data_IF_597975871754
#
_entry.id   IF_597975871754
#
_cell.length_a   1.000
_cell.length_b   1.000
_cell.length_c   1.000
_cell.angle_alpha   90.00
_cell.angle_beta   90.00
_cell.angle_gamma   90.00
#
_symmetry.space_group_name_H-M   'P 1'
#
loop_
_entity.id
_entity.type
_entity.pdbx_description
1 polymer ?
#
# COMPACT_ATOMS: atom_id res chain seq x y z
N UNK A 1 14.48 -54.16 21.18
CA UNK A 1 12.76 -53.75 21.26
C UNK A 1 12.87 -52.04 21.55
N UNK A 2 13.70 -51.84 21.01
CA UNK A 2 13.68 -50.19 21.14
C UNK A 2 14.45 -49.34 20.27
N UNK A 3 14.17 -49.83 19.16
CA UNK A 3 15.06 -48.82 17.99
C UNK A 3 14.25 -48.96 16.74
N UNK A 4 12.75 -49.00 16.96
CA UNK A 4 11.54 -48.70 15.88
C UNK A 4 10.55 -47.88 16.09
N UNK A 5 10.58 -47.01 18.00
CA UNK A 5 9.99 -45.77 17.82
C UNK A 5 10.46 -44.60 17.85
N UNK A 6 11.97 -44.48 17.68
CA UNK A 6 12.40 -43.49 17.34
C UNK A 6 12.43 -42.61 15.84
N UNK A 7 11.59 -43.22 15.08
CA UNK A 7 11.29 -42.74 13.40
C UNK A 7 10.00 -42.51 12.65
N UNK A 8 9.36 -42.72 14.22
CA UNK A 8 7.94 -42.41 13.62
C UNK A 8 7.47 -40.67 14.36
N UNK A 9 8.43 -40.08 14.98
CA UNK A 9 8.32 -38.73 15.30
C UNK A 9 8.91 -37.30 14.80
N UNK A 10 9.62 -37.83 13.33
CA UNK A 10 9.47 -37.14 12.35
C UNK A 10 8.22 -36.80 11.59
N UNK A 11 7.21 -36.31 12.02
CA UNK A 11 5.35 -35.98 11.60
C UNK A 11 5.74 -35.57 10.56
N UNK A 12 5.93 -35.95 9.15
CA UNK A 12 5.59 -35.55 8.10
C UNK A 12 3.73 -35.64 8.10
N UNK A 13 3.10 -34.58 8.53
CA UNK A 13 1.94 -34.60 8.54
C UNK A 13 1.58 -34.09 7.00
N UNK A 14 0.65 -35.24 6.34
CA UNK A 14 0.68 -34.95 4.91
C UNK A 14 0.68 -33.47 4.48
N UNK A 15 0.39 -32.54 3.61
CA UNK A 15 0.21 -31.94 3.09
C UNK A 15 -1.49 -31.16 3.03
N UNK A 16 -1.62 -30.22 3.85
CA UNK A 16 -3.24 -30.00 3.80
C UNK A 16 -3.58 -29.64 2.85
N UNK A 17 -4.23 -30.31 2.03
CA UNK A 17 -4.94 -30.02 0.81
C UNK A 17 -5.54 -28.86 0.47
N UNK A 18 -5.95 -27.70 0.34
CA UNK A 18 -6.88 -26.94 0.17
C UNK A 18 -8.15 -27.72 -0.29
N UNK A 19 -9.48 -26.78 0.17
CA UNK A 19 -10.37 -27.15 -0.50
C UNK A 19 -10.99 -27.21 -1.66
N UNK A 20 -11.28 -28.08 -2.26
CA UNK A 20 -11.77 -28.35 -3.68
C UNK A 20 -12.69 -26.76 -3.85
N UNK A 21 -12.98 -25.97 -3.69
CA UNK A 21 -13.32 -24.86 -4.09
C UNK A 21 -12.60 -23.60 -4.11
N UNK A 22 -11.11 -23.76 -3.06
CA UNK A 22 -9.80 -22.82 -3.20
C UNK A 22 -9.08 -23.04 -4.39
N UNK A 23 -8.89 -24.35 -4.61
CA UNK A 23 -8.09 -25.11 -5.52
C UNK A 23 -8.55 -24.68 -7.04
N UNK A 24 -10.15 -24.30 -7.17
CA UNK A 24 -11.01 -24.14 -8.39
C UNK A 24 -10.69 -22.58 -8.63
N UNK A 25 -10.26 -21.59 -7.18
CA UNK A 25 -10.64 -20.05 -7.27
C UNK A 25 -8.90 -19.88 -8.03
N UNK A 26 -7.95 -20.47 -7.46
CA UNK A 26 -6.48 -20.75 -8.29
C UNK A 26 -6.76 -20.19 -9.72
N UNK A 27 -7.51 -20.81 -10.51
CA UNK A 27 -7.47 -21.25 -11.62
C UNK A 27 -8.85 -20.21 -12.34
N UNK A 28 -9.56 -19.13 -11.77
CA UNK A 28 -10.59 -18.39 -11.70
C UNK A 28 -10.51 -17.99 -12.93
N UNK A 29 -11.37 -17.18 -13.79
CA UNK A 29 -11.07 -15.89 -14.64
C UNK A 29 -10.84 -14.77 -14.02
N UNK A 30 -11.19 -14.55 -12.95
CA UNK A 30 -11.31 -13.24 -12.44
C UNK A 30 -9.76 -13.37 -11.44
N UNK A 31 -9.12 -12.19 -11.72
CA UNK A 31 -7.94 -11.92 -11.51
C UNK A 31 -7.89 -11.87 -9.35
N UNK A 32 -8.57 -11.12 -9.42
CA UNK A 32 -9.24 -10.64 -8.00
C UNK A 32 -9.81 -12.19 -6.92
N UNK A 33 -10.36 -13.52 -7.85
CA UNK A 33 -10.40 -14.22 -7.21
C UNK A 33 -9.54 -15.05 -7.14
N UNK A 34 -8.24 -14.73 -8.20
CA UNK A 34 -6.96 -15.62 -8.08
C UNK A 34 -6.53 -15.20 -6.60
N UNK A 35 -6.44 -13.54 -6.59
CA UNK A 35 -5.53 -13.13 -5.72
C UNK A 35 -6.21 -13.27 -4.29
N UNK A 36 -7.03 -13.84 -4.03
CA UNK A 36 -8.15 -14.10 -2.80
C UNK A 36 -7.85 -15.55 -2.31
N UNK A 37 -7.32 -15.93 -3.59
CA UNK A 37 -7.42 -17.73 -3.35
C UNK A 37 -5.89 -17.43 -3.12
N UNK A 38 -5.05 -16.93 -3.36
CA UNK A 38 -3.55 -16.78 -2.71
C UNK A 38 -3.08 -16.25 -1.48
N UNK A 39 -4.22 -15.30 -0.98
CA UNK A 39 -4.02 -14.74 0.71
C UNK A 39 -4.92 -16.15 1.47
N UNK A 40 -5.88 -16.78 0.77
CA UNK A 40 -6.79 -17.27 2.05
C UNK A 40 -5.19 -18.57 1.88
N UNK A 41 -4.94 -19.44 1.22
CA UNK A 41 -4.56 -20.75 1.10
C UNK A 41 -3.00 -19.84 1.99
N UNK A 42 -2.67 -19.32 2.31
CA UNK A 42 -1.55 -18.95 3.59
C UNK A 42 -1.92 -18.84 5.04
N UNK A 43 -2.82 -18.58 5.35
CA UNK A 43 -3.89 -18.38 6.35
C UNK A 43 -3.81 -20.28 7.01
N UNK A 44 -3.57 -20.89 5.90
CA UNK A 44 -3.45 -22.58 6.30
C UNK A 44 -1.97 -22.60 7.30
N UNK A 45 -1.16 -21.77 7.18
CA UNK A 45 0.38 -21.81 7.69
C UNK A 45 1.24 -23.04 7.02
N UNK A 46 1.90 -23.20 7.50
CA UNK A 46 3.21 -23.89 6.75
C UNK A 46 2.73 -25.90 6.43
N UNK A 47 1.78 -26.07 6.77
CA UNK A 47 1.00 -27.33 6.16
C UNK A 47 0.48 -27.31 4.59
N UNK A 48 -0.39 -26.19 4.27
CA UNK A 48 -0.30 -25.37 2.72
C UNK A 48 0.75 -25.23 2.09
N UNK A 49 2.03 -24.93 2.63
CA UNK A 49 3.08 -24.47 1.74
C UNK A 49 3.91 -25.80 0.93
N UNK A 50 3.93 -26.56 1.61
CA UNK A 50 3.99 -28.48 0.69
C UNK A 50 2.99 -28.11 -0.50
N UNK A 51 2.11 -28.12 -0.33
CA UNK A 51 0.83 -28.27 -1.28
C UNK A 51 1.54 -27.06 -2.10
N UNK A 52 1.56 -26.09 -1.57
CA UNK A 52 2.13 -24.78 -3.33
C UNK A 52 3.25 -24.92 -3.90
N UNK A 53 4.46 -25.52 -3.25
CA UNK A 53 5.57 -25.50 -3.50
C UNK A 53 5.30 -26.89 -4.86
N UNK A 54 4.85 -27.71 -4.31
CA UNK A 54 4.28 -28.62 -5.18
C UNK A 54 3.60 -28.91 -6.46
N UNK A 55 2.67 -27.53 -6.21
CA UNK A 55 1.85 -27.13 -7.58
C UNK A 55 2.05 -26.21 -8.47
N UNK A 56 3.43 -25.34 -7.65
CA UNK A 56 3.05 -24.10 -8.53
C UNK A 56 4.00 -24.15 -10.10
N UNK A 57 4.24 -25.40 -10.22
CA UNK A 57 4.77 -25.77 -11.25
C UNK A 57 3.33 -25.90 -12.71
N UNK A 58 2.53 -26.16 -12.21
CA UNK A 58 1.06 -27.32 -12.86
C UNK A 58 0.48 -26.37 -12.93
N UNK A 59 -0.66 -26.78 -13.93
CA UNK A 59 -1.76 -26.53 -14.41
C UNK A 59 -1.64 -24.78 -15.48
N UNK A 60 -2.79 -24.19 -15.66
CA UNK A 60 -2.88 -23.19 -16.75
C UNK A 60 -2.00 -21.76 -16.31
N UNK A 61 -0.96 -20.70 -17.20
CA UNK A 61 -0.51 -19.63 -16.56
C UNK A 61 -0.70 -18.93 -15.34
N UNK A 62 -2.26 -18.54 -15.45
CA UNK A 62 -3.00 -18.31 -14.19
C UNK A 62 -2.98 -18.78 -13.10
N UNK A 63 -3.37 -19.77 -12.87
CA UNK A 63 -2.76 -21.08 -12.18
C UNK A 63 -1.67 -20.87 -11.18
N UNK A 64 -0.08 -20.86 -12.01
CA UNK A 64 0.65 -20.32 -11.44
C UNK A 64 1.01 -19.40 -11.43
N UNK A 65 0.82 -18.87 -11.56
CA UNK A 65 1.39 -16.83 -11.00
C UNK A 65 0.22 -17.01 -9.61
N UNK A 66 -0.68 -17.33 -9.76
CA UNK A 66 -1.64 -17.06 -8.45
C UNK A 66 -0.90 -17.99 -7.00
N UNK A 67 -0.59 -19.13 -7.90
CA UNK A 67 0.08 -20.11 -6.51
C UNK A 67 2.05 -19.42 -6.50
N UNK A 68 2.30 -18.57 -7.31
CA UNK A 68 3.65 -18.15 -7.03
C UNK A 68 3.39 -16.62 -6.40
N UNK A 69 2.10 -15.95 -6.05
CA UNK A 69 1.71 -14.61 -4.83
C UNK A 69 1.50 -15.46 -4.09
N UNK A 70 0.67 -16.88 -4.06
CA UNK A 70 1.03 -17.75 -2.52
C UNK A 70 2.14 -17.92 -2.01
N UNK A 71 3.00 -18.40 -2.55
CA UNK A 71 4.66 -18.54 -2.29
C UNK A 71 5.23 -17.02 -1.57
N UNK A 72 4.78 -16.10 -2.29
CA UNK A 72 5.64 -14.52 -1.75
C UNK A 72 4.90 -14.37 -0.66
N UNK A 73 3.53 -14.40 -0.65
CA UNK A 73 3.11 -14.10 0.37
C UNK A 73 3.28 -14.68 1.89
N UNK A 74 3.40 -16.41 1.79
CA UNK A 74 3.96 -17.09 2.69
C UNK A 74 5.59 -16.89 3.63
N UNK A 75 6.09 -16.22 2.52
CA UNK A 75 7.37 -15.43 2.57
C UNK A 75 8.35 -16.21 3.80
N UNK A 76 8.39 -17.63 3.58
CA UNK A 76 9.24 -18.89 3.76
C UNK A 76 10.58 -18.58 3.32
N UNK A 77 11.86 -19.51 3.66
CA UNK A 77 13.00 -19.81 2.85
C UNK A 77 12.46 -20.89 1.56
N UNK A 78 11.96 -21.72 1.76
CA UNK A 78 11.52 -22.48 0.79
C UNK A 78 10.58 -21.92 -0.44
N UNK A 79 9.65 -21.00 0.30
CA UNK A 79 8.40 -20.29 -0.61
C UNK A 79 9.71 -19.36 -1.45
N UNK A 80 10.76 -18.78 -1.23
CA UNK A 80 12.10 -17.91 -1.81
C UNK A 80 12.42 -18.46 -2.59
N UNK A 81 12.86 -19.89 -2.60
CA UNK A 81 13.77 -20.43 -2.71
C UNK A 81 13.05 -21.09 -4.35
N UNK A 82 11.86 -21.18 -4.55
CA UNK A 82 10.75 -21.52 -5.37
C UNK A 82 11.12 -19.87 -6.61
N UNK A 83 10.72 -18.76 -6.00
CA UNK A 83 10.68 -17.86 -6.35
C UNK A 83 12.27 -17.39 -6.72
N UNK A 84 13.25 -17.47 -6.52
CA UNK A 84 14.24 -17.52 -7.22
C UNK A 84 14.69 -18.56 -8.66
N UNK A 85 14.18 -19.99 -8.14
CA UNK A 85 14.23 -20.75 -9.14
C UNK A 85 13.76 -20.25 -10.38
N UNK A 86 12.29 -19.73 -10.50
CA UNK A 86 11.80 -19.17 -11.76
C UNK A 86 12.02 -17.89 -11.82
N UNK A 87 13.05 -17.38 -11.71
CA UNK A 87 13.58 -15.89 -12.23
C UNK A 87 14.73 -16.50 -13.03
N UNK A 88 15.09 -17.56 -13.45
CA UNK A 88 16.51 -18.14 -14.41
C UNK A 88 16.17 -17.92 -15.71
N UNK A 89 17.62 -17.16 -15.93
CA UNK A 89 17.80 -16.13 -17.27
C UNK A 89 17.26 -17.08 -18.67
N UNK A 90 16.41 -16.05 -19.06
CA UNK A 90 15.48 -17.09 -20.72
C UNK A 90 16.40 -15.80 -21.64
N UNK A 91 16.45 -16.21 -22.74
CA UNK A 91 16.93 -15.27 -23.81
C UNK A 91 15.80 -14.78 -24.58
N UNK A 92 14.26 -14.95 -23.98
CA UNK A 92 12.99 -14.54 -24.27
C UNK A 92 12.29 -13.88 -23.42
N UNK A 93 11.15 -12.54 -23.58
CA UNK A 93 10.42 -12.72 -22.83
C UNK A 93 9.72 -13.96 -21.91
N UNK A 94 9.27 -13.63 -20.91
CA UNK A 94 8.44 -14.50 -20.74
C UNK A 94 7.05 -14.52 -19.73
N UNK A 95 5.94 -14.43 -19.52
CA UNK A 95 5.02 -13.74 -18.74
C UNK A 95 5.33 -14.25 -17.31
N UNK A 96 6.04 -15.64 -17.10
CA UNK A 96 5.69 -16.18 -16.10
C UNK A 96 7.00 -15.19 -15.06
N UNK A 97 8.08 -15.06 -15.91
CA UNK A 97 9.47 -14.44 -15.53
C UNK A 97 9.30 -13.01 -15.13
N UNK A 98 8.41 -12.53 -15.84
CA UNK A 98 8.03 -10.75 -15.98
C UNK A 98 6.91 -10.44 -14.38
N UNK A 99 6.08 -11.92 -13.96
CA UNK A 99 5.20 -11.81 -12.82
C UNK A 99 6.31 -11.93 -11.99
N UNK A 100 6.91 -13.40 -11.50
CA UNK A 100 7.87 -13.36 -10.82
C UNK A 100 8.99 -12.37 -10.55
N UNK A 101 9.70 -11.27 -11.37
CA UNK A 101 10.41 -10.63 -10.87
C UNK A 101 9.55 -9.17 -10.02
N UNK A 102 8.38 -8.79 -10.25
CA UNK A 102 7.54 -7.95 -9.65
C UNK A 102 7.85 -8.41 -8.07
N UNK A 103 7.00 -10.04 -8.23
CA UNK A 103 7.04 -10.51 -6.66
C UNK A 103 8.57 -10.54 -5.92
N UNK A 104 8.87 -10.58 -6.57
CA UNK A 104 10.59 -10.66 -5.89
C UNK A 104 11.12 -9.27 -5.22
N UNK A 105 10.96 -8.30 -6.57
CA UNK A 105 11.12 -6.69 -6.15
C UNK A 105 10.28 -6.65 -4.93
N UNK A 106 8.53 -7.05 -4.54
CA UNK A 106 7.99 -6.74 -3.30
C UNK A 106 7.90 -7.21 -2.20
N UNK A 107 8.55 -8.87 -2.44
CA UNK A 107 8.36 -9.71 -1.37
C UNK A 107 9.40 -10.24 -0.88
N UNK A 108 10.13 -10.63 -1.59
CA UNK A 108 11.68 -11.18 -1.38
C UNK A 108 12.77 -10.78 -0.30
N UNK A 109 12.95 -10.99 0.88
CA UNK A 109 13.84 -10.01 1.55
C UNK A 109 15.55 -9.46 0.65
N UNK A 110 16.18 -10.58 0.23
CA UNK A 110 16.97 -10.35 -0.94
C UNK A 110 16.31 -9.28 -1.97
N UNK A 111 15.47 -8.89 -2.55
CA UNK A 111 15.12 -8.18 -3.54
C UNK A 111 15.82 -7.24 -4.01
N UNK A 112 16.11 -6.42 -2.47
CA UNK A 112 16.11 -4.81 -2.72
C UNK A 112 17.79 -4.94 -2.63
N UNK A 113 18.91 -5.98 -1.87
CA UNK A 113 19.69 -6.33 -1.27
C UNK A 113 20.86 -6.15 -2.73
N UNK A 114 20.71 -6.65 -3.85
CA UNK A 114 21.43 -6.85 -5.31
C UNK A 114 20.92 -6.83 -6.69
N UNK A 115 20.08 -5.55 -6.38
CA UNK A 115 19.45 -5.14 -7.49
C UNK A 115 19.62 -5.21 -8.72
N UNK A 116 20.95 -4.56 -8.84
CA UNK A 116 22.25 -4.70 -10.44
C UNK A 116 21.99 -6.57 -11.24
N UNK A 117 21.77 -7.49 -9.96
CA UNK A 117 22.03 -8.58 -10.68
C UNK A 117 20.66 -9.16 -10.89
N UNK A 118 20.12 -8.67 -10.05
CA UNK A 118 18.13 -9.23 -10.26
C UNK A 118 17.77 -9.16 -11.93
N UNK A 119 18.49 -7.30 -12.00
CA UNK A 119 18.51 -6.80 -13.31
C UNK A 119 18.96 -7.52 -14.64
N UNK A 120 19.86 -8.34 -14.42
CA UNK A 120 20.46 -8.99 -15.24
C UNK A 120 19.67 -9.93 -15.62
N UNK A 121 18.98 -10.55 -14.98
CA UNK A 121 17.87 -11.92 -15.42
C UNK A 121 16.67 -11.33 -16.42
N UNK A 122 16.74 -10.20 -16.39
CA UNK A 122 15.81 -9.94 -16.99
C UNK A 122 15.59 -9.14 -18.66
N UNK A 123 15.17 -10.17 -19.73
CA UNK A 123 15.49 -10.53 -20.72
C UNK A 123 14.41 -8.98 -21.56
N UNK A 124 13.97 -8.21 -21.17
CA UNK A 124 13.22 -7.13 -21.42
C UNK A 124 13.00 -6.17 -20.89
N UNK A 125 12.80 -4.97 -21.20
CA UNK A 125 12.45 -3.79 -20.59
C UNK A 125 11.13 -4.04 -19.67
N UNK A 126 10.30 -4.40 -19.91
CA UNK A 126 9.02 -5.28 -19.61
C UNK A 126 9.57 -5.32 -18.12
N UNK A 127 10.38 -7.02 -18.32
CA UNK A 127 10.79 -7.71 -17.37
C UNK A 127 11.49 -6.71 -16.25
N UNK A 128 12.22 -5.27 -16.51
CA UNK A 128 12.52 -4.67 -15.70
C UNK A 128 12.37 -3.87 -15.42
N UNK A 129 11.00 -3.13 -15.99
CA UNK A 129 9.82 -2.59 -15.04
C UNK A 129 9.22 -3.24 -14.18
N UNK A 130 8.53 -4.46 -14.85
CA UNK A 130 8.15 -5.50 -13.53
C UNK A 130 8.88 -5.36 -12.61
N UNK A 131 10.21 -5.86 -12.20
CA UNK A 131 10.95 -5.60 -11.24
C UNK A 131 11.53 -4.36 -10.37
N UNK A 132 11.40 -3.45 -10.97
CA UNK A 132 11.73 -1.99 -10.21
C UNK A 132 9.97 -1.43 -9.96
N UNK A 133 9.30 -1.74 -10.43
CA UNK A 133 7.78 -1.64 -10.01
C UNK A 133 7.04 -2.60 -8.20
N UNK A 134 7.82 -3.91 -8.49
CA UNK A 134 7.95 -4.69 -7.43
C UNK A 134 9.01 -4.12 -6.30
N UNK A 135 9.95 -3.43 -6.64
CA UNK A 135 11.43 -3.21 -5.87
C UNK A 135 10.74 -1.54 -5.26
N UNK A 136 9.92 -1.12 -5.52
CA UNK A 136 9.22 0.38 -5.13
C UNK A 136 8.61 -0.35 -3.43
N UNK A 137 8.03 -1.09 -3.35
CA UNK A 137 7.56 -1.68 -2.04
C UNK A 137 8.93 -1.70 -0.72
N UNK A 138 9.77 -1.09 -1.53
CA UNK A 138 11.33 -1.49 -0.99
C UNK A 138 12.12 -0.76 -1.13
N UNK A 139 12.03 0.64 -1.67
CA UNK A 139 12.16 1.85 -2.41
C UNK A 139 13.73 2.13 -1.39
N UNK A 140 13.04 3.00 0.04
CA UNK A 140 14.48 3.29 0.85
C UNK A 140 15.67 2.13 1.15
N UNK A 141 15.65 0.80 0.94
CA UNK A 141 16.57 0.32 1.17
C UNK A 141 17.56 -0.16 0.01
N UNK A 142 16.87 0.33 -1.12
CA UNK A 142 17.38 0.11 -2.69
C UNK A 142 18.38 1.23 -3.04
N UNK A 143 20.33 0.96 -3.28
CA UNK A 143 20.85 1.37 -3.80
C UNK A 143 20.64 2.08 -5.01
N UNK A 144 20.64 3.61 -5.24
CA UNK A 144 20.11 4.29 -6.48
C UNK A 144 21.46 3.67 -7.22
N UNK A 145 22.48 3.67 -7.30
CA UNK A 145 23.37 3.41 -8.32
C UNK A 145 23.59 2.13 -8.80
N UNK A 146 22.41 1.51 -8.04
CA UNK A 146 23.12 -0.09 -8.48
C UNK A 146 21.52 -0.36 -9.50
N UNK A 147 20.62 0.66 -9.80
CA UNK A 147 19.09 -0.03 -10.53
C UNK A 147 19.92 1.29 -11.80
N UNK A 148 20.99 2.16 -11.88
CA UNK A 148 20.74 3.04 -13.04
C UNK A 148 20.45 2.40 -14.23
N UNK A 149 20.25 3.06 -15.46
CA UNK A 149 20.49 2.33 -16.72
C UNK A 149 21.88 2.27 -17.52
N UNK A 150 22.25 1.59 -18.07
CA UNK A 150 23.28 1.23 -18.80
C UNK A 150 24.17 2.60 -20.02
N UNK A 151 25.06 2.84 -19.58
CA UNK A 151 25.84 4.45 -20.79
C UNK A 151 25.23 3.97 -22.11
N UNK A 152 24.81 3.17 -22.45
CA UNK A 152 24.54 2.54 -24.29
C UNK A 152 23.44 2.65 -23.94
N UNK A 153 22.32 2.51 -23.47
CA UNK A 153 21.01 2.48 -23.71
C UNK A 153 20.07 3.27 -24.29
N UNK A 154 19.23 3.22 -24.95
CA UNK A 154 18.40 4.79 -25.22
C UNK A 154 16.87 3.77 -24.17
N UNK A 155 16.82 4.15 -22.65
CA UNK A 155 15.89 3.36 -22.28
C UNK A 155 14.50 3.94 -22.43
N UNK A 156 13.30 3.22 -22.42
CA UNK A 156 11.95 3.25 -22.64
C UNK A 156 11.47 4.01 -21.34
N UNK A 157 10.21 5.38 -22.05
CA UNK A 157 10.35 6.52 -21.25
C UNK A 157 9.80 5.53 -19.85
N UNK A 158 8.92 4.82 -19.90
CA UNK A 158 7.95 3.86 -18.03
C UNK A 158 9.56 3.53 -17.58
N UNK A 159 10.44 3.12 -18.00
CA UNK A 159 11.97 2.53 -17.19
C UNK A 159 12.08 3.57 -16.70
N UNK A 160 12.10 4.82 -17.41
CA UNK A 160 12.42 6.34 -17.07
C UNK A 160 12.37 6.53 -15.63
N UNK A 161 10.52 6.33 -16.48
CA UNK A 161 9.98 6.94 -14.91
C UNK A 161 9.73 6.34 -13.34
N UNK A 162 9.87 4.90 -13.43
CA UNK A 162 10.22 4.34 -12.62
C UNK A 162 11.77 4.37 -11.80
N UNK A 163 12.19 4.66 -12.46
CA UNK A 163 13.75 4.84 -12.15
C UNK A 163 13.81 6.71 -11.64
N UNK A 164 13.30 7.40 -12.17
CA UNK A 164 13.19 8.90 -11.15
C UNK A 164 12.09 8.99 -10.06
N UNK A 165 11.39 7.45 -9.71
CA UNK A 165 10.49 7.60 -8.48
C UNK A 165 11.46 7.41 -7.30
N UNK A 166 12.55 6.08 -7.29
CA UNK A 166 13.41 5.89 -6.57
C UNK A 166 14.07 7.12 -5.67
N UNK A 167 14.67 8.00 -6.10
CA UNK A 167 15.33 9.25 -5.45
C UNK A 167 14.00 10.65 -5.04
N UNK A 168 13.05 10.30 -6.03
CA UNK A 168 11.61 10.99 -5.66
C UNK A 168 11.41 10.72 -4.46
N UNK A 169 11.23 9.79 -3.97
CA UNK A 169 10.59 8.90 -3.08
C UNK A 169 11.84 8.24 -2.05
N UNK A 170 13.19 9.11 -1.72
CA UNK A 170 14.13 9.20 -1.23
C UNK A 170 14.75 10.61 -0.99
N UNK A 171 13.46 11.63 -0.73
CA UNK A 171 13.96 12.90 -1.29
C UNK A 171 15.55 13.93 -1.83
N UNK A 172 15.38 12.74 -2.55
CA UNK A 172 16.68 13.09 -3.23
C UNK A 172 16.74 13.45 -4.89
N UNK A 173 15.75 14.49 -5.00
CA UNK A 173 15.13 14.53 -6.27
C UNK A 173 16.38 15.23 -6.81
N UNK A 174 15.96 15.14 -7.93
CA UNK A 174 17.08 15.61 -9.44
C UNK A 174 16.74 16.73 -10.07
N UNK A 175 16.98 17.55 -9.98
CA UNK A 175 16.68 18.98 -10.17
C UNK A 175 16.93 19.35 -12.10
N UNK A 176 16.80 18.22 -12.58
CA UNK A 176 15.95 18.39 -14.35
C UNK A 176 14.64 17.98 -14.75
N UNK A 177 14.71 19.14 -15.46
CA UNK A 177 13.37 18.87 -16.11
C UNK A 177 13.25 17.55 -16.99
N UNK A 178 11.64 17.39 -16.63
CA UNK A 178 11.34 15.67 -16.90
C UNK A 178 11.01 16.29 -18.57
N UNK A 179 11.74 14.99 -19.51
CA UNK A 179 11.94 15.28 -20.98
C UNK A 179 10.50 14.31 -21.51
N UNK A 180 9.63 13.45 -20.98
CA UNK A 180 8.65 12.65 -21.39
C UNK A 180 7.83 12.68 -20.44
N UNK A 181 6.36 12.09 -20.91
CA UNK A 181 5.07 12.08 -19.90
C UNK A 181 5.48 11.17 -18.68
N UNK A 182 6.05 10.06 -18.32
CA UNK A 182 6.47 9.19 -17.35
C UNK A 182 7.00 9.83 -16.59
N UNK A 183 8.08 10.72 -16.72
CA UNK A 183 9.23 11.35 -16.12
C UNK A 183 8.51 12.58 -15.80
N UNK A 184 7.34 13.51 -16.29
CA UNK A 184 6.33 14.69 -15.70
C UNK A 184 5.77 13.86 -14.58
N UNK A 185 4.93 12.81 -15.00
CA UNK A 185 4.05 11.69 -13.83
C UNK A 185 4.78 11.50 -12.30
N UNK A 186 5.95 11.56 -12.41
CA UNK A 186 6.92 11.06 -11.20
C UNK A 186 6.61 12.55 -10.93
N UNK A 187 7.66 13.38 -11.95
CA UNK A 187 7.73 14.94 -11.22
C UNK A 187 6.32 15.46 -10.96
N UNK A 188 5.07 15.53 -11.02
CA UNK A 188 3.88 15.80 -11.03
C UNK A 188 3.54 15.29 -9.55
N UNK A 189 3.39 14.09 -9.56
CA UNK A 189 3.09 13.34 -8.16
C UNK A 189 4.10 13.14 -6.78
N UNK A 190 5.72 13.34 -7.38
CA UNK A 190 6.10 13.74 -6.30
C UNK A 190 6.33 14.96 -5.92
N UNK A 191 5.64 16.27 -6.28
CA UNK A 191 5.94 17.50 -5.95
C UNK A 191 4.88 17.72 -4.98
N UNK A 192 4.27 16.55 -4.15
CA UNK A 192 3.38 16.40 -2.83
C UNK A 192 3.90 16.16 -1.55
N UNK A 193 5.14 15.50 -2.06
CA UNK A 193 6.06 14.84 -1.14
C UNK A 193 6.75 15.97 -0.45
N UNK A 194 6.86 16.15 1.25
CA UNK A 194 7.43 16.69 1.96
C UNK A 194 8.82 17.09 1.54
N UNK A 195 9.64 18.13 1.21
CA UNK A 195 10.79 18.27 1.17
C UNK A 195 11.04 18.53 -0.69
N UNK A 196 9.94 17.71 -1.27
CA UNK A 196 10.05 17.73 -2.67
C UNK A 196 10.19 19.68 -3.31
N UNK A 197 10.83 19.82 -4.67
CA UNK A 197 10.59 20.81 -5.36
C UNK A 197 9.04 21.09 -6.00
N UNK A 198 8.70 22.36 -5.75
CA UNK A 198 7.22 22.25 -6.53
C UNK A 198 7.57 22.42 -7.71
N UNK A 199 6.39 22.43 -8.77
CA UNK A 199 7.14 22.13 -10.25
C UNK A 199 6.20 23.38 -11.09
N UNK A 200 7.07 23.75 -11.99
CA UNK A 200 6.74 24.69 -12.86
C UNK A 200 5.35 25.09 -13.56
N UNK A 201 4.37 25.77 -13.12
CA UNK A 201 3.38 25.98 -14.32
C UNK A 201 2.99 25.50 -15.29
N UNK A 202 4.12 25.56 -16.19
CA UNK A 202 4.56 25.01 -17.31
C UNK A 202 4.49 23.95 -17.95
N UNK A 203 4.91 23.02 -16.22
CA UNK A 203 4.73 21.77 -16.52
C UNK A 203 3.87 20.71 -16.32
N UNK A 204 3.14 21.60 -15.61
CA UNK A 204 1.59 21.19 -14.77
C UNK A 204 0.58 21.48 -16.40
N UNK A 205 1.13 22.56 -17.14
CA UNK A 205 0.28 22.80 -18.84
C UNK A 205 0.16 22.04 -19.60
N UNK A 206 1.33 21.41 -19.20
CA UNK A 206 2.57 20.37 -20.51
C UNK A 206 1.31 19.12 -20.38
N UNK A 207 0.87 18.78 -18.53
CA UNK A 207 0.47 17.26 -18.35
C UNK A 207 -1.28 17.52 -18.80
N UNK A 208 -1.27 18.85 -19.00
CA UNK A 208 -2.96 18.73 -19.28
C UNK A 208 -3.35 18.01 -20.40
N UNK A 209 -4.18 17.27 -20.06
CA UNK A 209 -5.32 16.09 -20.84
C UNK A 209 -4.25 14.77 -21.70
N UNK A 210 -3.38 14.78 -20.64
CA UNK A 210 -2.08 13.28 -20.61
C UNK A 210 -2.28 12.94 -19.92
N UNK A 211 -2.67 13.47 -18.59
CA UNK A 211 -2.09 12.89 -17.37
C UNK A 211 -3.42 12.91 -16.10
N UNK A 212 -3.33 11.70 -15.44
CA UNK A 212 -4.95 11.63 -14.30
C UNK A 212 -4.88 13.48 -14.11
N UNK A 213 -6.20 13.79 -14.08
CA UNK A 213 -6.27 15.67 -13.15
C UNK A 213 -5.60 15.47 -12.29
N UNK A 214 -6.14 14.57 -10.90
CA UNK A 214 -6.04 14.43 -9.46
C UNK A 214 -4.54 14.63 -9.21
N UNK A 215 -3.13 14.22 -10.43
CA UNK A 215 -2.42 14.36 -10.08
C UNK A 215 -1.59 16.08 -10.29
N UNK A 216 -2.51 16.85 -11.51
CA UNK A 216 -2.29 18.07 -12.07
C UNK A 216 -2.81 18.67 -11.12
N UNK A 217 -3.87 18.47 -10.34
CA UNK A 217 -4.57 19.34 -8.80
C UNK A 217 -3.53 19.32 -7.85
N UNK A 218 -3.01 18.30 -7.80
CA UNK A 218 -1.70 18.03 -6.45
C UNK A 218 -1.01 18.63 -6.71
N UNK A 219 -0.31 18.59 -7.78
CA UNK A 219 0.55 19.22 -8.16
C UNK A 219 0.59 20.75 -8.49
N UNK A 220 0.00 21.36 -8.85
CA UNK A 220 -0.86 22.69 -8.88
C UNK A 220 -0.97 23.15 -7.62
N UNK A 221 -1.21 22.78 -6.91
CA UNK A 221 -1.17 22.85 -5.36
C UNK A 221 -0.37 22.63 -4.53
N UNK A 222 1.00 22.34 -5.20
CA UNK A 222 2.30 22.25 -4.38
C UNK A 222 2.06 22.97 -3.43
N UNK A 223 2.78 22.20 -2.05
CA UNK A 223 2.14 22.63 -0.91
C UNK A 223 2.42 24.12 -0.47
N UNK A 224 1.94 24.62 0.07
CA UNK A 224 2.00 26.07 0.10
C UNK A 224 2.88 26.44 1.30
N UNK A 225 3.88 27.17 0.98
CA UNK A 225 5.16 26.82 2.01
C UNK A 225 4.96 28.56 3.27
N UNK A 226 4.18 28.86 3.38
CA UNK A 226 3.87 30.26 4.26
C UNK A 226 2.54 30.03 4.57
N UNK A 227 1.71 30.71 5.84
CA UNK A 227 0.21 30.57 5.57
C UNK A 227 -0.25 31.93 4.57
N UNK A 228 0.28 32.91 4.44
CA UNK A 228 -0.02 33.60 3.67
C UNK A 228 -0.41 33.08 2.25
N UNK A 229 0.40 32.23 1.86
CA UNK A 229 -0.04 31.38 0.51
C UNK A 229 -1.03 30.28 0.58
N UNK A 230 -1.27 29.63 1.66
CA UNK A 230 -2.37 28.98 1.90
C UNK A 230 -3.48 30.21 1.87
N UNK A 231 -3.61 31.06 3.01
CA UNK A 231 -4.95 31.87 2.76
C UNK A 231 -4.82 32.56 1.71
N UNK A 232 -4.63 32.57 0.51
CA UNK A 232 -4.58 33.19 -0.70
C UNK A 232 -5.21 32.35 -1.73
N UNK A 233 -4.79 30.75 -1.42
CA UNK A 233 -5.29 29.32 -2.41
C UNK A 233 -6.64 29.43 -2.24
N UNK A 234 -7.68 29.57 -3.78
CA UNK A 234 -8.80 29.35 -3.48
C UNK A 234 -9.25 28.24 -2.94
N UNK A 235 -10.37 28.06 -1.80
CA UNK A 235 -11.04 26.85 -1.22
C UNK A 235 -11.88 26.32 -1.94
N UNK A 236 -12.06 26.30 -3.10
CA UNK A 236 -13.13 25.83 -3.33
C UNK A 236 -12.46 24.62 -5.05
N UNK A 237 -12.41 23.70 -4.70
CA UNK A 237 -12.33 22.47 -5.79
C UNK A 237 -11.32 21.56 -5.22
N UNK A 238 -11.46 20.20 -5.66
CA UNK A 238 -10.69 18.98 -5.33
C UNK A 238 -8.85 19.81 -4.89
N UNK A 239 -9.59 19.42 -3.03
CA UNK A 239 -8.76 19.48 -2.53
C UNK A 239 -7.56 18.69 -1.62
N UNK A 240 -6.93 17.72 -2.57
CA UNK A 240 -5.91 17.10 -2.55
C UNK A 240 -4.80 17.44 -2.29
N UNK A 241 -4.39 18.35 -2.62
CA UNK A 241 -2.77 18.70 -2.46
C UNK A 241 -2.54 19.74 -1.30
N UNK A 242 -3.54 20.49 -0.93
CA UNK A 242 -3.53 21.77 0.25
C UNK A 242 -3.77 20.80 1.63
N UNK A 243 -4.11 19.21 1.46
CA UNK A 243 -4.05 18.73 2.95
C UNK A 243 -2.62 18.49 3.31
N UNK A 244 -1.50 18.41 2.49
CA UNK A 244 -0.53 18.30 2.99
C UNK A 244 0.64 19.01 3.03
N UNK A 245 -0.29 20.45 2.95
CA UNK A 245 0.85 21.90 3.09
C UNK A 245 1.33 21.95 4.60
N UNK A 246 0.76 21.19 5.40
CA UNK A 246 1.25 21.47 7.17
C UNK A 246 2.94 20.68 7.27
N UNK A 247 2.78 19.73 6.21
CA UNK A 247 4.39 19.08 6.16
C UNK A 247 5.66 20.16 5.86
N UNK A 248 5.52 21.52 5.37
CA UNK A 248 6.24 22.53 5.09
C UNK A 248 6.48 23.73 5.72
N UNK A 249 5.06 24.24 6.45
CA UNK A 249 5.10 24.86 7.65
C UNK A 249 5.86 24.97 8.63
N UNK A 250 6.53 25.97 8.80
CA UNK A 250 7.24 26.18 10.22
C UNK A 250 6.38 25.73 11.45
N UNK A 251 6.54 25.09 12.72
CA UNK A 251 5.57 24.88 13.40
C UNK A 251 5.06 26.03 14.14
N UNK A 252 5.23 27.53 14.05
CA UNK A 252 4.37 27.96 14.72
C UNK A 252 3.37 28.19 13.82
N UNK A 253 3.23 28.07 12.41
CA UNK A 253 2.50 28.06 11.68
C UNK A 253 1.24 27.10 11.24
N UNK A 254 1.60 25.95 11.73
CA UNK A 254 0.73 24.39 11.51
C UNK A 254 -0.42 24.34 12.11
N UNK A 255 -0.47 24.77 13.52
CA UNK A 255 -1.64 25.09 13.78
C UNK A 255 -3.13 25.79 13.47
N UNK A 256 -2.58 26.70 13.34
CA UNK A 256 -3.58 27.87 12.66
C UNK A 256 -4.08 27.42 11.04
N UNK A 257 -2.71 26.34 10.44
CA UNK A 257 -2.84 26.42 8.87
C UNK A 257 -3.64 24.90 9.21
N UNK A 258 -3.54 24.36 10.09
CA UNK A 258 -4.61 23.15 10.05
C UNK A 258 -6.53 23.36 10.31
N UNK A 259 -6.62 24.37 11.60
CA UNK A 259 -7.65 25.20 11.35
C UNK A 259 -8.30 25.47 10.23
N UNK A 260 -7.65 26.17 9.53
CA UNK A 260 -8.00 27.11 8.32
C UNK A 260 -8.46 25.61 7.22
N UNK A 261 -7.40 24.67 7.04
CA UNK A 261 -7.55 23.88 6.59
C UNK A 261 -8.68 22.63 6.37
N UNK A 262 -8.75 22.70 7.96
CA UNK A 262 -10.20 21.63 8.24
C UNK A 262 -11.03 22.63 7.74
N UNK A 263 -11.44 23.56 7.83
CA UNK A 263 -12.70 24.33 7.37
C UNK A 263 -13.09 24.37 6.00
N UNK A 264 -11.93 24.21 5.49
CA UNK A 264 -12.08 24.40 3.87
C UNK A 264 -11.78 22.81 3.05
N UNK A 265 -11.34 22.42 3.56
CA UNK A 265 -11.50 20.97 2.84
C UNK A 265 -12.69 19.89 3.15
N UNK A 266 -13.51 19.70 1.69
CA UNK A 266 -15.04 19.21 2.31
C UNK A 266 -14.84 17.24 1.81
N UNK A 267 -13.89 17.02 1.06
CA UNK A 267 -13.90 15.58 0.32
C UNK A 267 -13.30 14.76 2.06
N UNK A 268 -13.66 13.97 1.72
CA UNK A 268 -13.34 12.79 2.49
C UNK A 268 -11.96 12.47 2.89
N UNK A 269 -11.36 12.01 1.56
CA UNK A 269 -9.96 12.09 1.46
C UNK A 269 -9.14 12.82 1.77
N UNK A 270 -8.96 14.41 1.43
CA UNK A 270 -8.45 15.52 1.34
C UNK A 270 -8.56 15.23 3.12
N UNK A 271 -9.87 15.45 3.64
CA UNK A 271 -9.31 15.41 5.17
C UNK A 271 -8.84 14.41 5.62
N UNK A 272 -8.92 13.26 5.28
CA UNK A 272 -7.87 11.82 5.93
C UNK A 272 -6.37 11.93 6.29
N UNK A 273 -5.88 12.99 4.73
CA UNK A 273 -4.75 13.82 4.57
C UNK A 273 -4.46 14.39 5.37
N UNK A 274 -5.33 15.36 5.78
CA UNK A 274 -4.79 16.41 6.75
C UNK A 274 -4.69 15.75 8.29
N UNK A 275 -5.80 15.22 8.80
CA UNK A 275 -5.83 14.98 9.82
C UNK A 275 -4.42 13.88 9.98
N UNK A 276 -4.16 12.94 8.92
CA UNK A 276 -3.13 12.30 9.03
C UNK A 276 -1.60 12.99 9.40
N UNK A 277 -1.49 13.93 8.19
CA UNK A 277 -0.66 14.84 8.54
C UNK A 277 -0.29 15.82 10.07
N UNK A 278 -1.26 16.43 10.49
CA UNK A 278 -1.72 16.78 11.70
C UNK A 278 -1.11 15.74 13.11
N UNK A 279 -1.37 14.61 12.53
CA UNK A 279 -1.10 13.55 13.53
C UNK A 279 0.53 13.63 13.28
N UNK A 280 1.03 12.53 11.94
CA UNK A 280 2.62 12.87 12.00
C UNK A 280 3.25 14.02 12.32
N UNK A 281 2.99 14.86 12.59
CA UNK A 281 3.44 16.46 12.83
C UNK A 281 3.36 16.26 14.70
N UNK A 282 2.11 15.69 15.38
CA UNK A 282 1.89 16.27 16.78
C UNK A 282 1.38 17.32 16.99
N UNK A 283 0.43 17.81 15.96
CA UNK A 283 -0.44 18.62 16.21
C UNK A 283 -1.52 18.90 17.28
N UNK A 284 -1.65 19.83 17.73
CA UNK A 284 -3.32 19.89 18.51
C UNK A 284 -4.16 19.67 18.15
N UNK A 285 -5.12 18.28 18.30
CA UNK A 285 -6.34 18.00 17.47
C UNK A 285 -7.63 18.92 18.92
N UNK A 286 -8.53 18.83 18.36
CA UNK A 286 -9.92 19.45 19.09
C UNK A 286 -10.32 18.41 20.31
N UNK A 287 -10.23 19.19 21.42
CA UNK A 287 -10.75 18.31 22.65
C UNK A 287 -11.97 17.65 22.84
N UNK A 288 -13.44 18.43 21.66
CA UNK A 288 -14.30 18.22 21.40
C UNK A 288 -14.82 18.28 20.07
N UNK A 289 -15.61 17.32 20.25
CA UNK A 289 -16.23 16.85 18.72
C UNK A 289 -17.79 17.26 18.73
N UNK A 290 -17.84 18.37 17.71
CA UNK A 290 -18.88 19.19 17.61
C UNK A 290 -20.20 17.80 16.68
N UNK A 291 -19.50 16.74 16.29
CA UNK A 291 -20.15 16.22 15.56
C UNK A 291 -19.80 14.39 15.81
N UNK A 292 -20.29 13.46 14.66
CA UNK A 292 -19.54 11.45 15.00
C UNK A 292 -18.43 11.76 14.80
N UNK A 293 -17.71 10.56 14.96
CA UNK A 293 -16.58 10.41 14.73
C UNK A 293 -16.03 10.39 13.82
N UNK A 294 -15.45 10.51 12.54
CA UNK A 294 -14.71 10.40 11.18
C UNK A 294 -13.70 9.61 11.04
N UNK A 295 -13.55 8.90 10.04
CA UNK A 295 -12.25 8.00 9.60
C UNK A 295 -11.01 8.68 9.60
N UNK A 296 -11.49 10.04 9.01
CA UNK A 296 -10.09 11.19 9.24
C UNK A 296 -9.77 11.32 10.16
N UNK A 297 -10.35 11.65 11.46
CA UNK A 297 -9.85 11.83 12.47
C UNK A 297 -9.41 10.92 13.47
N UNK A 298 -9.90 9.48 13.32
CA UNK A 298 -9.26 7.77 13.35
C UNK A 298 -7.77 7.90 12.83
N UNK A 299 -7.65 8.47 11.43
CA UNK A 299 -6.66 8.30 10.82
C UNK A 299 -5.66 9.68 11.47
N UNK A 300 -5.90 10.80 11.76
CA UNK A 300 -5.27 11.36 12.67
C UNK A 300 -4.70 10.76 14.02
N UNK A 301 -5.60 10.41 14.84
CA UNK A 301 -5.28 9.30 15.81
C UNK A 301 -4.56 8.47 15.89
N UNK A 302 -4.14 7.40 14.48
CA UNK A 302 -3.33 6.58 14.38
C UNK A 302 -2.51 7.05 13.76
N UNK A 303 -2.07 7.98 13.59
CA UNK A 303 -0.49 8.44 13.11
C UNK A 303 0.00 9.04 14.15
N UNK A 304 -0.89 9.86 15.22
CA UNK A 304 -0.18 10.73 16.80
C UNK A 304 0.22 9.36 17.18
N UNK A 305 -0.73 7.97 17.36
CA UNK A 305 -0.34 7.26 18.37
C UNK A 305 1.14 6.76 17.93
N UNK A 306 1.67 6.61 16.54
CA UNK A 306 2.87 6.23 16.07
C UNK A 306 4.02 7.08 16.56
N UNK A 307 3.66 8.47 16.85
CA UNK A 307 4.54 9.42 17.19
C UNK A 307 4.72 9.68 18.97
N UNK A 308 3.45 9.59 19.48
CA UNK A 308 3.28 9.77 20.93
C UNK A 308 1.99 8.86 21.36
N UNK A 309 2.38 7.86 21.75
CA UNK A 309 1.47 7.12 22.16
C UNK A 309 0.47 7.19 23.17
N UNK A 310 1.39 8.03 24.23
CA UNK A 310 0.00 8.26 25.43
C UNK A 310 -0.45 9.88 25.20
N UNK A 311 0.22 10.75 24.24
CA UNK A 311 -1.18 11.92 23.85
C UNK A 311 -2.27 10.94 23.18
N UNK A 312 -1.78 10.28 22.22
CA UNK A 312 -2.92 9.10 21.70
C UNK A 312 -3.71 9.04 22.38
N UNK A 313 -3.51 8.00 23.64
CA UNK A 313 -4.30 7.32 24.45
C UNK A 313 -4.82 8.56 25.25
N UNK A 314 -4.96 10.06 25.98
CA UNK A 314 -5.43 10.61 26.54
C UNK A 314 -6.71 11.49 25.56
N UNK A 315 -6.20 11.30 24.06
CA UNK A 315 -7.34 11.91 23.15
C UNK A 315 -8.28 10.92 23.03
N UNK A 316 -7.52 9.49 22.83
CA UNK A 316 -8.77 8.62 22.66
C UNK A 316 -10.04 8.64 24.00
N UNK A 317 -9.10 8.72 24.56
CA UNK A 317 -10.20 8.65 25.56
C UNK A 317 -11.07 9.65 26.02
N UNK A 318 -11.09 11.04 25.52
CA UNK A 318 -11.68 11.99 25.40
C UNK A 318 -13.08 11.87 23.93
N UNK A 319 -12.32 10.99 22.77
CA UNK A 319 -13.31 10.76 21.67
C UNK A 319 -14.40 9.13 22.33
N UNK A 320 -14.03 8.79 23.35
CA UNK A 320 -14.70 7.64 23.56
C UNK A 320 -16.21 7.46 23.83
N UNK A 321 -16.56 8.77 23.88
CA UNK A 321 -18.60 8.61 23.76
C UNK A 321 -18.88 8.71 22.46
N UNK A 322 -18.53 9.48 21.49
CA UNK A 322 -18.56 9.48 20.18
C UNK A 322 -17.83 8.44 19.42
N UNK A 323 -17.41 7.48 19.94
CA UNK A 323 -16.80 6.23 18.99
C UNK A 323 -17.45 4.70 19.72
N UNK A 324 -17.91 4.72 20.96
CA UNK A 324 -19.17 3.78 21.33
C UNK A 324 -20.07 3.85 20.77
N UNK A 325 -20.70 5.13 20.70
CA UNK A 325 -22.23 5.49 19.69
C UNK A 325 -22.27 4.86 18.31
N UNK A 326 -20.92 5.20 17.53
CA UNK A 326 -20.55 4.67 16.30
C UNK A 326 -20.59 3.13 16.62
N UNK A 327 -19.34 2.72 17.07
CA UNK A 327 -19.66 1.31 17.06
C UNK A 327 -20.88 0.58 17.34
N UNK A 328 -21.77 0.86 18.72
CA UNK A 328 -22.87 0.39 18.83
C UNK A 328 -23.73 0.61 17.43
N UNK A 329 -24.15 1.31 16.96
CA UNK A 329 -25.22 1.87 15.60
C UNK A 329 -25.25 1.34 14.65
N UNK A 330 -24.40 0.29 14.21
CA UNK A 330 -24.13 -0.23 12.62
C UNK A 330 -24.16 -1.84 12.95
N UNK A 331 -24.57 -2.74 12.35
CA UNK A 331 -24.43 -4.26 12.33
C UNK A 331 -23.31 -4.82 11.79
N UNK A 332 -22.31 -4.19 11.39
CA UNK A 332 -21.23 -4.64 10.45
C UNK A 332 -20.03 -4.02 11.09
N UNK A 333 -19.10 -5.08 11.31
CA UNK A 333 -17.90 -4.11 11.80
C UNK A 333 -17.03 -3.80 10.70
N UNK A 334 -17.00 -3.99 9.36
CA UNK A 334 -16.30 -3.55 8.28
C UNK A 334 -16.39 -1.83 8.67
N UNK A 335 -17.47 -1.55 8.69
CA UNK A 335 -17.80 0.17 8.23
C UNK A 335 -17.47 0.66 10.09
N UNK A 336 -17.22 -0.04 10.94
CA UNK A 336 -17.08 0.23 11.91
C UNK A 336 -15.71 0.04 12.62
N UNK A 337 -14.69 -0.94 12.71
CA UNK A 337 -13.85 -0.67 12.85
C UNK A 337 -12.02 0.33 13.24
N UNK A 338 -12.87 1.44 12.80
CA UNK A 338 -12.47 2.54 12.62
C UNK A 338 -12.89 3.30 14.14
N UNK A 339 -13.74 3.09 14.57
CA UNK A 339 -14.16 3.40 16.11
C UNK A 339 -14.11 2.68 17.20
N UNK A 340 -13.62 1.00 16.97
CA UNK A 340 -12.85 0.34 17.69
C UNK A 340 -11.44 0.41 17.89
N UNK A 341 -10.89 1.19 16.88
CA UNK A 341 -9.42 1.50 17.07
C UNK A 341 -9.38 2.89 18.22
N UNK A 342 -10.49 3.37 18.38
CA UNK A 342 -10.47 4.68 19.44
C UNK A 342 -10.86 4.06 20.88
N UNK A 343 -11.69 3.02 21.09
CA UNK A 343 -12.03 2.19 22.14
C UNK A 343 -10.33 1.67 22.84
N UNK A 344 -9.72 0.65 21.48
CA UNK A 344 -8.78 0.40 21.98
C UNK A 344 -7.68 1.27 22.49
N UNK A 345 -7.39 2.26 22.13
CA UNK A 345 -6.69 3.57 21.94
C UNK A 345 -6.88 4.13 23.53
N UNK A 346 -7.85 4.39 23.89
CA UNK A 346 -8.56 4.75 25.09
C UNK A 346 -8.32 4.31 26.21
N UNK A 347 -7.09 3.34 26.54
CA UNK A 347 -7.64 2.48 27.40
C UNK A 347 -6.70 2.71 28.93
N UNK A 348 -7.50 3.80 29.98
CA UNK A 348 -7.03 4.20 30.80
C UNK A 348 -8.31 3.11 32.25
N UNK A 349 -7.40 2.93 33.42
CA UNK A 349 -7.50 2.27 33.87
C UNK A 349 -9.16 1.41 34.56
N UNK A 350 -10.36 2.32 34.72
CA UNK A 350 -11.60 1.50 35.10
C UNK A 350 -12.33 1.41 34.08
N UNK A 351 -12.38 2.56 33.41
CA UNK A 351 -13.20 1.81 31.95
C UNK A 351 -13.12 1.53 30.95
N UNK A 352 -11.40 0.98 31.00
CA UNK A 352 -11.02 0.18 29.93
C UNK A 352 -11.41 -1.42 30.22
N UNK A 353 -12.23 -1.87 31.45
CA UNK A 353 -13.26 -3.02 31.66
C UNK A 353 -13.79 -3.08 30.83
N UNK A 354 -15.05 -1.99 30.22
CA UNK A 354 -16.12 -1.73 30.08
C UNK A 354 -15.92 -2.24 28.63
N UNK A 355 -14.70 -1.25 27.99
CA UNK A 355 -14.45 -1.39 26.47
C UNK A 355 -14.03 -2.25 26.12
N UNK A 356 -12.62 -3.08 26.88
CA UNK A 356 -12.09 -4.38 26.61
C UNK A 356 -13.73 -5.88 26.61
N UNK A 357 -14.56 -5.21 27.61
CA UNK A 357 -15.88 -6.37 27.33
C UNK A 357 -16.46 -6.10 26.31
N UNK A 358 -16.77 -4.95 26.14
CA UNK A 358 -17.61 -4.39 24.63
C UNK A 358 -16.79 -5.19 23.15
N UNK A 359 -15.40 -4.70 23.35
CA UNK A 359 -14.95 -5.62 22.37
C UNK A 359 -14.66 -6.95 22.23
N UNK A 360 -14.52 -7.95 23.50
CA UNK A 360 -14.43 -9.06 23.73
C UNK A 360 -15.64 -10.12 23.06
N UNK A 361 -17.18 -9.03 23.76
CA UNK A 361 -18.00 -9.66 23.47
C UNK A 361 -18.78 -9.37 21.92
N UNK A 362 -18.19 -8.67 21.18
CA UNK A 362 -18.26 -8.98 19.37
C UNK A 362 -17.15 -9.42 19.13
N UNK A 363 -16.32 -10.07 19.81
CA UNK A 363 -15.43 -11.39 19.04
C UNK A 363 -16.11 -12.47 19.25
N UNK A 364 -16.64 -12.42 20.70
CA UNK A 364 -17.38 -13.74 20.92
C UNK A 364 -18.64 -13.97 19.95
N UNK A 365 -19.61 -12.56 19.75
CA UNK A 365 -20.25 -12.69 18.88
C UNK A 365 -20.68 -12.72 17.44
N UNK A 366 -18.96 -12.78 16.62
CA UNK A 366 -18.64 -13.04 15.93
C UNK A 366 -18.38 -14.65 15.60
N UNK A 367 -18.63 -15.38 16.52
CA UNK A 367 -18.48 -16.82 16.00
C UNK A 367 -18.98 -17.30 14.69
N UNK A 368 -18.32 -18.18 14.04
CA UNK A 368 -18.75 -17.99 12.53
C UNK A 368 -18.78 -17.44 11.85
N UNK A 369 -18.28 -15.90 11.66
CA UNK A 369 -17.88 -14.90 10.92
C UNK A 369 -16.44 -15.21 10.66
N UNK A 370 -15.38 -15.55 10.32
CA UNK A 370 -14.08 -15.39 10.11
C UNK A 370 -13.28 -14.06 10.04
N UNK A 371 -13.76 -13.28 9.15
CA UNK A 371 -13.73 -11.85 8.43
C UNK A 371 -13.69 -10.84 9.33
N UNK A 372 -14.91 -10.99 10.67
CA UNK A 372 -14.83 -10.18 11.61
C UNK A 372 -14.01 -10.49 12.92
N UNK A 373 -13.90 -11.23 13.10
CA UNK A 373 -12.53 -11.92 14.08
C UNK A 373 -11.26 -11.54 13.50
N UNK A 374 -11.09 -11.78 11.96
CA UNK A 374 -9.78 -11.54 11.59
C UNK A 374 -9.64 -9.84 11.95
N UNK A 375 -10.60 -9.06 11.30
CA UNK A 375 -10.11 -7.60 11.77
C UNK A 375 -10.21 -7.42 12.93
N UNK A 376 -11.31 -7.83 14.19
CA UNK A 376 -11.23 -7.45 15.51
C UNK A 376 -10.14 -7.58 16.18
N UNK A 377 -9.88 -9.12 16.53
CA UNK A 377 -8.83 -9.45 16.98
C UNK A 377 -7.62 -9.04 17.12
N UNK A 378 -6.80 -8.10 16.23
CA UNK A 378 -5.41 -6.91 16.09
C UNK A 378 -5.87 -6.09 17.51
N UNK A 379 -7.53 -5.28 16.98
CA UNK A 379 -7.67 -4.20 17.63
C UNK A 379 -8.03 -4.69 19.27
N UNK A 380 -8.51 -5.75 19.56
CA UNK A 380 -8.21 -6.32 20.66
C UNK A 380 -7.31 -6.40 21.42
N UNK A 381 -6.36 -7.11 20.98
CA UNK A 381 -4.77 -7.25 20.89
C UNK A 381 -4.51 -5.92 21.46
N UNK A 382 -4.84 -5.31 20.82
CA UNK A 382 -4.36 -3.49 20.83
C UNK A 382 -4.75 -3.09 22.50
N UNK A 383 -5.68 -3.18 22.57
CA UNK A 383 -6.85 -2.97 23.94
C UNK A 383 -5.97 -3.77 25.09
N UNK A 384 -5.63 -5.18 24.92
CA UNK A 384 -5.29 -5.67 25.91
C UNK A 384 -3.72 -5.29 26.45
N UNK A 385 -2.69 -4.77 25.40
CA UNK A 385 -1.30 -5.21 25.46
C UNK A 385 -0.96 -5.77 24.89
N UNK A 386 -1.45 -6.60 24.25
CA UNK A 386 -1.02 -7.97 23.92
C UNK A 386 -0.40 -8.09 21.99
N UNK A 387 -0.87 -6.93 21.07
CA UNK A 387 -0.63 -6.61 20.22
C UNK A 387 1.02 -6.38 19.86
N UNK A 388 2.15 -7.41 20.30
CA UNK A 388 3.28 -7.79 19.50
C UNK A 388 4.24 -6.68 20.40
N UNK A 389 5.37 -6.79 20.22
CA UNK A 389 6.24 -5.92 20.28
C UNK A 389 6.00 -4.25 19.71
N UNK A 390 7.00 -3.47 19.81
CA UNK A 390 6.65 -1.94 19.35
C UNK A 390 6.66 -2.03 18.00
N UNK A 391 7.68 -2.59 17.11
CA UNK A 391 7.81 -2.78 15.95
C UNK A 391 6.76 -3.47 15.44
N UNK A 392 6.11 -4.56 16.05
CA UNK A 392 4.27 -5.52 15.44
C UNK A 392 3.37 -4.22 15.81
N UNK A 393 3.30 -3.33 16.76
CA UNK A 393 2.72 -2.16 16.97
C UNK A 393 2.45 -1.41 16.14
N UNK A 394 3.50 -1.05 15.40
CA UNK A 394 3.25 0.00 15.12
C UNK A 394 3.51 -0.34 13.27
N UNK A 395 3.82 -1.50 12.96
CA UNK A 395 3.20 -2.39 11.84
C UNK A 395 2.03 -2.40 11.49
N UNK A 396 0.85 -2.48 12.61
CA UNK A 396 -0.55 -2.86 12.59
C UNK A 396 -1.20 -1.21 12.50
N UNK A 397 -0.51 0.04 13.08
CA UNK A 397 -0.88 1.06 13.35
C UNK A 397 -1.03 1.87 12.15
N UNK A 398 0.66 1.40 11.24
CA UNK A 398 0.61 1.71 9.93
C UNK A 398 -0.12 0.98 8.80
N UNK A 399 -0.61 -0.18 8.87
CA UNK A 399 -1.03 -0.41 7.76
C UNK A 399 -3.10 0.38 8.41
N UNK A 400 -3.17 0.09 9.47
CA UNK A 400 -4.61 1.15 9.68
C UNK A 400 -4.58 2.09 9.09
N UNK A 401 -3.45 2.64 9.65
CA UNK A 401 -3.64 4.51 8.94
C UNK A 401 -3.62 4.58 7.42
N UNK A 402 -3.23 3.12 6.50
CA UNK A 402 -2.95 3.13 5.11
C UNK A 402 -4.75 3.32 4.57
N UNK A 403 -4.98 2.23 5.51
CA UNK A 403 -6.55 2.02 4.73
C UNK A 403 -7.33 2.87 5.35
N UNK A 404 -7.43 3.94 6.42
CA UNK A 404 -8.05 4.80 6.01
C UNK A 404 -7.28 6.45 5.90
N UNK A 405 -6.35 6.19 4.29
CA UNK A 405 -5.79 6.97 4.00
C UNK A 405 -4.92 8.39 4.65
N UNK A 406 -4.45 8.20 5.77
CA UNK A 406 -3.95 9.04 6.25
C UNK A 406 -2.42 9.86 5.50
N UNK A 407 -2.15 10.93 5.72
CA UNK A 407 -1.35 11.73 5.43
C UNK A 407 -0.88 11.13 3.73
N UNK A 408 0.87 11.71 3.81
CA UNK A 408 1.21 11.54 2.51
C UNK A 408 1.16 10.15 1.80
N UNK A 409 1.22 9.40 3.20
CA UNK A 409 1.13 7.77 3.23
C UNK A 409 -0.05 7.09 2.50
N UNK A 410 -1.35 7.53 2.91
CA UNK A 410 -2.66 7.60 1.78
C UNK A 410 -2.91 7.97 0.47
N UNK A 411 -2.28 9.09 0.24
CA UNK A 411 -1.67 9.42 -0.91
C UNK A 411 -1.01 8.70 -2.02
N UNK A 412 0.42 8.61 -1.41
CA UNK A 412 1.19 7.58 -2.39
C UNK A 412 0.70 5.84 -2.42
N UNK A 413 0.17 5.56 -1.56
CA UNK A 413 -0.36 4.32 -1.53
C UNK A 413 -1.98 4.58 -2.32
N UNK A 414 -3.19 5.50 -2.81
CA UNK A 414 -3.27 5.66 -3.95
C UNK A 414 -2.95 5.71 -5.05
N UNK A 415 -2.10 6.91 -5.02
CA UNK A 415 -1.94 7.81 -6.72
C UNK A 415 -0.75 7.10 -7.40
N UNK A 416 0.27 6.70 -5.93
CA UNK A 416 1.60 6.02 -6.91
C UNK A 416 1.48 4.48 -7.35
N UNK A 417 0.29 3.88 -6.97
CA UNK A 417 0.24 2.47 -6.54
C UNK A 417 -0.69 2.73 -8.57
N UNK A 418 -1.65 3.70 -8.75
CA UNK A 418 -2.01 3.65 -10.25
C UNK A 418 -0.68 4.43 -11.16
N UNK A 419 -0.19 5.22 -10.65
CA UNK A 419 1.06 5.24 -11.66
C UNK A 419 1.98 4.09 -12.01
N UNK A 420 2.39 3.35 -11.12
CA UNK A 420 2.71 1.79 -11.08
C UNK A 420 1.90 1.10 -12.09
N UNK A 421 0.51 0.78 -11.67
CA UNK A 421 -0.48 0.09 -12.62
C UNK A 421 -0.03 0.48 -14.38
N UNK A 422 -0.06 2.31 -13.79
CA UNK A 422 -0.12 2.76 -15.71
C UNK A 422 0.93 1.99 -16.39
N UNK A 423 1.96 2.25 -15.42
CA UNK A 423 3.37 2.42 -16.63
C UNK A 423 3.86 0.59 -17.28
N UNK A 424 2.92 -0.25 -16.02
CA UNK A 424 2.88 -1.86 -16.62
C UNK A 424 2.08 -2.51 -17.45
N UNK A 425 0.50 -0.81 -17.15
CA UNK A 425 -0.28 -2.13 -17.54
C UNK A 425 -1.61 -1.17 -19.20
N UNK A 426 -1.11 0.10 -19.05
CA UNK A 426 -1.54 0.81 -19.80
C UNK A 426 -1.80 0.40 -20.86
N UNK A 427 -2.69 1.00 -21.93
CA UNK A 427 -2.77 0.08 -23.38
C UNK A 427 -3.35 -1.12 -23.91
N UNK A 428 -3.21 -1.68 -22.45
CA UNK A 428 -3.84 -3.44 -22.26
C UNK A 428 -5.56 -3.62 -22.30
N UNK A 429 -5.92 -4.65 -22.55
CA UNK A 429 -7.66 -4.75 -21.96
C UNK A 429 -7.49 -4.41 -20.57
N UNK A 430 -6.54 -5.07 -19.87
CA UNK A 430 -6.93 -4.95 -18.09
C UNK A 430 -6.58 -3.52 -17.86
N UNK A 431 -6.45 -2.67 -18.55
CA UNK A 431 -6.18 -1.27 -18.13
C UNK A 431 -7.68 -0.69 -18.24
N UNK A 432 -8.64 -1.12 -19.65
CA UNK A 432 -9.89 -0.57 -20.10
C UNK A 432 -10.69 -1.28 -19.14
N UNK A 433 -10.70 -2.31 -18.67
CA UNK A 433 -11.59 -3.19 -17.50
C UNK A 433 -11.58 -2.23 -16.26
N UNK A 434 -10.59 -1.32 -15.74
CA UNK A 434 -10.96 -0.95 -13.96
C UNK A 434 -10.94 0.41 -14.42
N UNK A 435 -12.30 0.76 -13.01
CA UNK A 435 -12.54 2.15 -13.14
C UNK A 435 -11.34 3.00 -12.62
N UNK A 436 -10.64 2.56 -11.52
CA UNK A 436 -9.17 3.23 -10.92
C UNK A 436 -7.99 3.45 -12.08
N UNK A 437 -8.00 2.93 -13.29
CA UNK A 437 -7.65 2.95 -14.74
C UNK A 437 -8.03 4.07 -15.43
N UNK A 438 -9.21 4.19 -15.49
CA UNK A 438 -10.24 4.72 -16.58
C UNK A 438 -10.35 5.88 -17.17
N UNK A 439 -8.86 6.36 -16.37
CA UNK A 439 -8.58 7.58 -17.61
C UNK A 439 -7.60 7.42 -18.31
N UNK A 440 -7.74 7.86 -19.76
CA UNK A 440 -7.07 7.26 -20.32
C UNK A 440 -5.30 8.31 -20.62
N UNK A 441 -4.38 7.75 -19.79
CA UNK A 441 -3.13 8.12 -20.18
C UNK A 441 -2.11 7.70 -21.15
N UNK A 442 -2.62 8.00 -22.45
CA UNK A 442 -1.56 7.22 -23.88
C UNK A 442 0.08 7.93 -23.67
N UNK A 443 0.45 8.41 -22.91
CA UNK A 443 1.58 8.94 -22.62
C UNK A 443 2.45 7.85 -21.70
N UNK A 444 1.87 7.51 -20.91
CA UNK A 444 2.29 6.08 -19.85
C UNK A 444 1.94 5.02 -20.13
N UNK A 445 2.15 4.39 -21.60
CA UNK A 445 2.18 3.35 -21.96
C UNK A 445 3.68 3.10 -22.13
N UNK A 446 3.59 1.95 -21.17
CA UNK A 446 5.25 1.60 -21.44
C UNK A 446 5.36 0.23 -22.12
N UNK A 447 6.59 -0.11 -22.01
CA UNK A 447 6.78 -1.55 -22.85
C UNK A 447 6.29 -2.98 -22.71
N UNK A 448 6.18 -3.42 -23.88
CA UNK A 448 5.26 -4.76 -24.04
C UNK A 448 5.75 -5.74 -24.81
N UNK A 449 5.95 -6.83 -24.40
CA UNK A 449 6.36 -8.05 -24.30
C UNK A 449 5.30 -9.29 -24.77
N UNK A 450 4.01 -8.78 -24.57
CA UNK A 450 2.75 -9.53 -24.76
C UNK A 450 1.58 -9.01 -25.28
N UNK A 451 1.33 -9.89 -25.49
CA UNK A 451 -0.37 -9.95 -26.64
C UNK A 451 -1.06 -8.21 -25.36
N UNK A 452 -2.00 -7.91 -26.09
CA UNK A 452 -2.65 -6.59 -25.18
C UNK A 452 -3.80 -7.39 -24.32
N UNK A 453 -4.21 -8.34 -24.85
CA UNK A 453 -4.99 -9.03 -23.87
C UNK A 453 -4.64 -10.47 -22.85
N UNK A 454 -3.17 -10.34 -22.80
CA UNK A 454 -2.55 -11.53 -21.64
C UNK A 454 -2.84 -11.26 -21.01
N UNK A 455 -3.25 -12.02 -20.23
CA UNK A 455 -3.71 -11.80 -18.53
C UNK A 455 -2.83 -11.46 -16.92
N UNK A 456 -1.60 -11.88 -17.70
CA UNK A 456 -0.74 -11.34 -16.78
C UNK A 456 -0.88 -9.78 -16.58
N UNK A 457 -1.24 -9.06 -17.13
CA UNK A 457 -1.33 -7.35 -17.27
C UNK A 457 -2.53 -7.03 -15.86
N UNK A 458 -3.06 -8.36 -16.16
CA UNK A 458 -4.83 -8.43 -15.45
C UNK A 458 -3.91 -8.88 -13.68
N UNK A 459 -3.56 -9.91 -13.87
CA UNK A 459 -2.76 -10.25 -12.40
C UNK A 459 -1.71 -8.87 -12.05
N UNK A 460 -0.82 -8.33 -12.64
CA UNK A 460 -0.38 -7.10 -12.19
C UNK A 460 -0.90 -6.13 -11.41
N UNK A 461 -2.15 -5.46 -12.56
CA UNK A 461 -2.96 -4.37 -12.02
C UNK A 461 -3.44 -5.15 -10.85
N UNK A 462 -4.15 -6.22 -10.58
CA UNK A 462 -5.06 -6.61 -9.58
C UNK A 462 -4.41 -6.69 -8.23
N UNK A 463 -2.73 -7.14 -8.28
CA UNK A 463 -2.17 -7.11 -7.52
C UNK A 463 -1.66 -6.15 -6.91
N UNK A 464 -1.20 -4.58 -7.79
CA UNK A 464 -0.53 -3.08 -7.59
C UNK A 464 -1.83 -2.62 -6.74
N UNK A 465 -3.16 -2.97 -7.38
CA UNK A 465 -4.43 -1.85 -6.91
C UNK A 465 -4.71 -2.51 -5.56
N UNK A 466 -4.26 -3.73 -4.91
CA UNK A 466 -4.45 -4.42 -3.64
C UNK A 466 -4.07 -3.65 -2.78
N UNK A 467 -4.37 -4.20 -1.21
CA UNK A 467 -3.85 -4.23 -0.35
C UNK A 467 -2.57 -4.65 0.07
N UNK A 468 -2.26 -5.55 -1.02
CA UNK A 468 -0.97 -6.28 -0.35
C UNK A 468 0.45 -5.87 -1.02
N UNK A 469 0.23 -4.64 -2.22
CA UNK A 469 1.37 -4.26 -2.61
C UNK A 469 1.13 -2.38 -1.54
N UNK A 470 2.06 -1.99 -1.29
CA UNK A 470 2.65 -0.68 -1.14
C UNK A 470 3.81 -0.35 -1.47
N UNK A 471 3.66 1.38 -1.49
CA UNK A 471 5.00 1.42 -1.67
C UNK A 471 6.16 1.90 -0.51
N UNK A 472 7.12 1.91 -0.51
CA UNK A 472 8.01 1.84 0.79
C UNK A 472 8.25 3.33 0.71
N UNK A 473 7.54 4.19 1.57
CA UNK A 473 7.11 5.96 1.98
C UNK A 473 7.86 6.04 3.28
N UNK A 474 8.93 7.04 3.13
CA UNK A 474 9.42 7.55 4.40
C UNK A 474 8.61 7.29 5.46
#
# INVERSE_FOLDING_TARGET
MLTVLALLAAGLLPPQEPSADLQRAFADQSPAARRQAAEQIVTLGEEAEEWILAQARKGSPERQRALLLAAALAGTERSFALLQDSLKKGQRPDPQRAYVLFLYGAFHPEGASQPDTTLKLAASEFERCCYLGGLLARARGVPLAAIQPGPKEKPDPALLGLLRLFPTLQAAAPAEEPRQDPELAVALLGSVLPGNPAVPRTWIERGSGRLPPLWLVAAARSPARTLESLRQEPGGGEGSGLALALYELGPEAREDAFRILRERLVEPVAQAWLWGAAGDLGLQFPEALAGPLSDAQVAGLLRLALRDPDRAAKLAAQWRAPARARFHAKASIHDHWPAALVLALAADDEEKASDKAVLQACIEASDGRADERARLHPIWQLATGRLGDDAARAGWLRRWSRELHAGYLGLLDGEGRRLVAYLLTNGTQAAKGRSELSFEAPGLTGPRDHSKDDELYADLAELILSDLYHIDLP
#
